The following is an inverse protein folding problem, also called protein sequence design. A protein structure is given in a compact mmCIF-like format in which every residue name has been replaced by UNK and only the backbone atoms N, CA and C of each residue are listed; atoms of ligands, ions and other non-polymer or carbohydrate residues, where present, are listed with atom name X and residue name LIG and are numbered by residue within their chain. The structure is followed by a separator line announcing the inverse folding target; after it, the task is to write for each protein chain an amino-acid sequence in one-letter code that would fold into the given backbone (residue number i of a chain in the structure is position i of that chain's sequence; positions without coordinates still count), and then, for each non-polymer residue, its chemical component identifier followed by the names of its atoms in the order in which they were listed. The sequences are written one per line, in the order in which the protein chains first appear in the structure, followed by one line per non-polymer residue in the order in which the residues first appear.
data_IF_592189161267
#
_entry.id   IF_592189161267
#
_cell.length_a   1.000
_cell.length_b   1.000
_cell.length_c   1.000
_cell.angle_alpha   90.00
_cell.angle_beta   90.00
_cell.angle_gamma   90.00
#
_symmetry.space_group_name_H-M   'P 1'
#
loop_
_entity.id
_entity.type
_entity.pdbx_description
1 polymer ?
#
# COMPACT_ATOMS: atom_id res chain seq x y z
N UNK A 1 6.46 30.10 -4.95
CA UNK A 1 6.82 28.61 -4.97
C UNK A 1 6.21 28.57 -3.97
N UNK A 2 5.21 27.28 -3.96
CA UNK A 2 4.29 26.50 -3.04
C UNK A 2 5.40 26.02 -1.80
N UNK A 3 6.19 25.48 -2.29
CA UNK A 3 7.04 24.42 -2.07
C UNK A 3 8.53 24.75 -2.18
N UNK A 4 9.19 24.77 -1.18
CA UNK A 4 10.75 24.73 -0.87
C UNK A 4 11.77 23.68 -1.44
N UNK A 5 12.97 23.37 -1.85
CA UNK A 5 13.29 22.22 -1.57
C UNK A 5 13.79 21.76 -0.61
N UNK A 6 13.95 22.36 -0.05
CA UNK A 6 13.97 21.85 1.34
C UNK A 6 12.79 21.39 2.49
N UNK A 7 11.82 22.21 1.93
CA UNK A 7 10.26 21.68 2.46
C UNK A 7 9.74 19.97 2.05
N UNK A 8 10.52 19.83 -0.02
CA UNK A 8 10.20 18.48 -0.60
C UNK A 8 10.90 17.18 0.38
N UNK A 9 12.07 17.79 0.18
CA UNK A 9 12.59 16.73 1.29
C UNK A 9 12.39 16.21 2.30
N UNK A 10 11.84 17.17 3.38
CA UNK A 10 11.58 17.28 4.32
C UNK A 10 10.25 16.18 4.43
N UNK A 11 9.16 16.15 2.87
CA UNK A 11 8.14 15.28 3.14
C UNK A 11 8.94 14.06 2.50
N UNK A 12 9.89 14.04 1.66
CA UNK A 12 10.09 12.61 1.02
C UNK A 12 10.85 12.05 1.54
N UNK A 13 11.73 12.38 1.94
CA UNK A 13 12.59 11.61 3.15
C UNK A 13 12.36 10.81 4.10
N UNK A 14 11.40 10.98 4.67
CA UNK A 14 10.82 10.37 5.93
C UNK A 14 9.96 9.33 5.10
N UNK A 15 9.38 9.56 3.75
CA UNK A 15 8.33 8.63 3.49
C UNK A 15 9.06 7.53 2.54
N UNK A 16 10.20 7.66 2.57
CA UNK A 16 11.37 6.59 1.47
C UNK A 16 11.68 5.85 2.59
N UNK A 17 12.15 6.46 3.98
CA UNK A 17 12.39 5.43 4.79
C UNK A 17 11.43 4.49 5.68
N UNK A 18 10.12 5.26 5.60
CA UNK A 18 8.84 4.71 5.96
C UNK A 18 8.12 3.23 5.35
N UNK A 19 8.39 3.77 3.98
CA UNK A 19 8.57 2.53 2.81
C UNK A 19 9.28 1.40 3.16
N UNK A 20 10.92 2.22 2.96
CA UNK A 20 12.02 0.92 3.05
C UNK A 20 11.49 0.01 4.40
N UNK A 21 11.62 0.50 5.48
CA UNK A 21 10.74 0.35 6.85
C UNK A 21 9.56 -1.07 6.45
N UNK A 22 8.57 -0.79 6.20
CA UNK A 22 7.44 -1.46 5.67
C UNK A 22 8.08 -2.77 5.09
N UNK A 23 8.44 -2.72 3.75
CA UNK A 23 9.44 -3.79 3.13
C UNK A 23 10.23 -4.59 3.96
N UNK A 24 11.12 -4.43 4.53
CA UNK A 24 11.93 -4.75 5.79
C UNK A 24 11.51 -5.49 6.62
N UNK A 25 10.53 -5.01 7.49
CA UNK A 25 9.88 -5.60 8.31
C UNK A 25 8.70 -6.86 7.75
N UNK A 26 7.95 -6.54 6.30
CA UNK A 26 7.06 -7.81 6.00
C UNK A 26 8.14 -9.06 5.86
N UNK A 27 9.31 -8.74 5.62
CA UNK A 27 10.25 -9.78 5.46
C UNK A 27 10.76 -10.50 6.58
N UNK A 28 10.97 -9.89 7.84
CA UNK A 28 11.64 -9.70 8.98
C UNK A 28 10.13 -10.75 9.53
N UNK A 29 9.03 -10.15 9.59
CA UNK A 29 7.96 -10.89 10.07
C UNK A 29 7.57 -12.49 9.87
N UNK A 30 8.28 -12.65 8.44
CA UNK A 30 7.82 -13.91 7.58
C UNK A 30 8.63 -14.91 8.26
N UNK A 31 10.29 -14.47 8.62
CA UNK A 31 11.53 -15.14 9.26
C UNK A 31 11.13 -15.25 10.33
N UNK A 32 10.25 -14.71 10.97
CA UNK A 32 9.48 -14.81 12.90
C UNK A 32 8.91 -15.91 13.26
N UNK A 33 7.60 -15.68 11.82
CA UNK A 33 6.44 -16.57 12.28
C UNK A 33 6.99 -18.24 11.63
N UNK A 34 8.19 -18.57 10.38
CA UNK A 34 8.76 -19.90 9.92
C UNK A 34 9.01 -20.46 11.45
N UNK A 35 9.67 -19.93 12.49
CA UNK A 35 10.24 -20.74 14.05
C UNK A 35 8.99 -20.75 14.97
N UNK A 36 7.96 -20.36 14.20
CA UNK A 36 6.60 -21.06 15.01
C UNK A 36 6.24 -22.27 14.20
N UNK A 37 6.19 -23.23 13.40
CA UNK A 37 6.34 -24.46 12.70
C UNK A 37 5.26 -24.05 11.40
N UNK A 38 5.38 -25.18 10.62
CA UNK A 38 4.58 -25.20 9.17
C UNK A 38 3.01 -25.11 9.53
N UNK A 39 2.52 -25.75 10.15
CA UNK A 39 0.86 -24.93 10.66
C UNK A 39 0.93 -23.28 10.95
N UNK A 40 1.45 -23.03 11.56
CA UNK A 40 1.75 -21.47 12.09
C UNK A 40 1.85 -20.97 10.81
N UNK A 41 3.05 -20.80 9.81
CA UNK A 41 3.13 -20.15 8.70
C UNK A 41 2.12 -20.12 7.82
N UNK A 42 1.65 -21.33 7.70
CA UNK A 42 0.44 -21.90 6.85
C UNK A 42 -0.95 -20.96 6.84
N UNK A 43 -1.50 -20.59 8.31
CA UNK A 43 -2.37 -20.28 8.80
C UNK A 43 -2.25 -18.60 8.85
N UNK A 44 -0.91 -18.23 8.73
CA UNK A 44 -0.51 -16.98 8.83
C UNK A 44 -0.68 -16.30 7.69
N UNK A 45 -0.39 -17.25 6.73
CA UNK A 45 -0.40 -16.77 5.20
C UNK A 45 -1.69 -16.66 4.64
N UNK A 46 -2.82 -17.77 5.53
CA UNK A 46 -3.71 -17.64 4.76
C UNK A 46 -4.52 -16.13 5.45
N UNK A 47 -4.14 -15.80 6.85
CA UNK A 47 -5.01 -14.51 7.06
C UNK A 47 -4.84 -13.41 6.67
N UNK A 48 -3.10 -13.66 6.19
CA UNK A 48 -2.33 -12.63 5.78
C UNK A 48 -3.26 -11.91 4.17
N UNK A 49 -3.33 -12.53 3.83
CA UNK A 49 -4.15 -12.33 2.48
C UNK A 49 -5.50 -11.60 2.75
N UNK A 50 -6.56 -11.57 3.70
CA UNK A 50 -7.28 -11.03 4.14
C UNK A 50 -7.03 -9.73 4.82
N UNK A 51 -5.88 -9.58 5.72
CA UNK A 51 -5.37 -8.92 6.46
C UNK A 51 -5.10 -7.24 5.05
N UNK A 52 -4.22 -7.83 4.03
CA UNK A 52 -4.01 -6.98 3.00
C UNK A 52 -4.77 -6.55 2.57
N UNK A 53 -6.41 -7.17 1.68
CA UNK A 53 -6.99 -6.45 2.40
C UNK A 53 -7.68 -5.44 2.21
N UNK A 54 -8.02 -5.55 3.84
CA UNK A 54 -8.52 -4.71 5.00
C UNK A 54 -7.55 -3.71 4.92
N UNK A 55 -6.71 -3.50 4.65
CA UNK A 55 -5.35 -2.76 4.91
C UNK A 55 -5.19 -2.00 3.85
N UNK A 56 -5.36 -2.06 2.20
CA UNK A 56 -5.39 -1.55 1.12
C UNK A 56 -6.70 -0.88 1.40
N UNK A 57 -8.25 -1.26 1.45
CA UNK A 57 -8.88 -0.36 2.02
C UNK A 57 -8.89 0.44 2.69
N UNK A 58 -8.28 0.39 4.01
CA UNK A 58 -7.88 1.49 4.77
C UNK A 58 -7.26 2.94 3.98
N UNK A 59 -5.98 2.30 4.02
CA UNK A 59 -5.06 3.06 3.15
C UNK A 59 -5.84 4.23 1.70
N UNK A 60 -6.79 3.19 1.03
CA UNK A 60 -7.51 4.18 0.00
C UNK A 60 -8.56 4.89 0.82
N UNK A 61 -8.89 4.69 1.61
CA UNK A 61 -9.91 5.70 2.49
C UNK A 61 -8.91 6.76 3.08
N UNK A 62 -8.00 6.44 3.63
CA UNK A 62 -6.54 7.85 3.93
C UNK A 62 -6.24 8.58 3.00
N UNK A 63 -5.97 7.99 1.83
CA UNK A 63 -5.98 8.79 0.76
C UNK A 63 -6.97 9.50 0.21
N UNK A 64 -8.12 9.32 0.45
CA UNK A 64 -9.55 9.98 0.29
C UNK A 64 -9.22 11.71 0.90
N UNK A 65 -9.23 11.11 2.71
CA UNK A 65 -9.13 11.94 3.48
C UNK A 65 -7.90 13.21 3.31
N UNK A 66 -6.43 12.66 2.98
CA UNK A 66 -5.55 13.12 2.29
C UNK A 66 -5.62 14.13 1.85
N UNK A 67 -6.46 14.35 0.73
CA UNK A 67 -6.75 14.84 -0.65
C UNK A 67 -7.43 15.85 -0.51
N UNK A 68 -8.67 15.42 0.67
CA UNK A 68 -9.31 16.76 0.72
C UNK A 68 -8.81 17.52 1.82
N UNK A 69 -8.15 16.77 2.89
CA UNK A 69 -7.34 18.31 4.02
C UNK A 69 -6.26 18.55 3.04
N UNK A 70 -5.27 18.44 2.13
CA UNK A 70 -4.45 18.98 1.71
C UNK A 70 -5.10 19.89 0.50
N UNK A 71 -6.25 19.84 -0.08
CA UNK A 71 -7.08 21.02 -1.02
C UNK A 71 -7.18 22.48 0.17
N UNK A 72 -7.53 21.54 0.93
CA UNK A 72 -8.32 22.85 2.22
C UNK A 72 -7.10 23.69 2.39
N UNK A 73 -6.21 22.92 3.21
CA UNK A 73 -4.94 23.37 3.33
C UNK A 73 -4.52 24.32 2.29
N UNK A 74 -4.62 24.14 1.36
CA UNK A 74 -4.20 24.38 -0.14
C UNK A 74 -4.96 25.99 0.05
N UNK A 75 -5.74 25.81 0.11
CA UNK A 75 -7.30 27.06 -0.03
C UNK A 75 -6.79 28.13 1.60
N UNK A 76 -5.95 27.70 2.41
CA UNK A 76 -5.51 28.18 3.60
C UNK A 76 -6.89 28.03 4.65
N UNK A 77 -7.89 27.38 4.40
CA UNK A 77 -9.13 27.10 5.13
C UNK A 77 -8.46 26.12 6.30
N UNK A 78 -7.73 26.15 7.13
CA UNK A 78 -7.61 25.56 8.08
C UNK A 78 -8.69 25.25 9.34
N UNK A 79 -9.89 25.48 9.49
CA UNK A 79 -10.73 25.21 9.80
C UNK A 79 -11.56 23.82 9.32
N UNK A 80 -11.82 24.49 8.07
CA UNK A 80 -12.45 23.09 7.34
C UNK A 80 -11.24 21.93 7.30
N UNK A 81 -10.40 22.55 6.92
CA UNK A 81 -8.72 21.08 7.08
C UNK A 81 -9.29 20.16 8.37
N UNK A 82 -8.97 20.75 9.27
CA UNK A 82 -9.09 20.41 10.82
C UNK A 82 -10.68 19.51 10.64
N UNK A 83 -11.58 19.99 10.40
CA UNK A 83 -12.90 19.38 10.57
C UNK A 83 -12.71 17.88 9.32
N UNK A 84 -12.05 18.49 7.89
CA UNK A 84 -12.15 17.15 7.27
C UNK A 84 -11.19 15.84 7.77
N UNK A 85 -10.20 16.60 8.59
CA UNK A 85 -9.18 15.69 9.20
C UNK A 85 -10.22 14.80 10.46
N UNK A 86 -11.03 15.19 11.30
CA UNK A 86 -11.62 15.05 12.32
C UNK A 86 -12.54 14.07 11.67
N UNK A 87 -13.50 13.99 10.38
CA UNK A 87 -13.72 13.23 9.34
C UNK A 87 -13.26 12.33 8.90
N UNK A 88 -12.06 12.57 8.23
CA UNK A 88 -11.50 11.11 8.13
C UNK A 88 -11.31 10.31 9.72
N UNK A 89 -10.63 10.62 10.51
CA UNK A 89 -10.55 9.41 11.35
C UNK A 89 -11.67 8.98 12.26
N UNK A 90 -13.11 9.91 12.16
CA UNK A 90 -14.31 9.16 11.85
C UNK A 90 -14.67 8.00 11.42
N UNK A 91 -14.60 8.05 9.75
CA UNK A 91 -14.62 7.24 8.46
C UNK A 91 -13.73 6.02 8.91
N UNK A 92 -12.74 5.91 9.25
CA UNK A 92 -11.21 4.79 9.18
C UNK A 92 -11.88 3.94 10.21
N UNK A 93 -12.15 5.05 11.33
CA UNK A 93 -12.77 4.37 13.22
C UNK A 93 -13.76 3.29 12.53
N UNK A 94 -14.66 3.69 11.73
CA UNK A 94 -16.05 3.20 11.67
C UNK A 94 -15.77 1.59 10.69
N UNK A 95 -15.00 2.25 9.88
CA UNK A 95 -14.53 1.24 9.39
C UNK A 95 -14.00 0.54 9.49
N UNK A 96 -12.58 0.19 10.13
CA UNK A 96 -11.77 -0.51 10.74
C UNK A 96 -12.40 -1.20 11.99
N UNK A 97 -13.34 -0.68 12.99
CA UNK A 97 -14.40 -0.94 13.70
C UNK A 97 -15.66 -2.41 13.10
N UNK A 98 -16.25 -2.21 12.08
CA UNK A 98 -16.61 -3.08 11.12
C UNK A 98 -16.22 -4.42 10.84
N UNK A 99 -14.95 -4.12 9.79
CA UNK A 99 -13.99 -5.09 9.56
C UNK A 99 -13.46 -5.91 10.63
N UNK A 100 -12.92 -5.43 12.10
CA UNK A 100 -12.93 -5.82 13.32
C UNK A 100 -13.97 -6.89 13.85
N UNK A 101 -14.87 -6.41 13.71
CA UNK A 101 -16.58 -7.00 14.12
C UNK A 101 -17.03 -8.02 13.26
N UNK A 102 -16.59 -7.94 12.12
CA UNK A 102 -16.48 -8.86 11.06
C UNK A 102 -15.70 -10.21 11.13
N UNK A 103 -14.52 -9.98 11.22
CA UNK A 103 -13.49 -10.63 11.29
C UNK A 103 -13.52 -11.42 12.70
N UNK A 104 -13.79 -10.81 13.69
CA UNK A 104 -13.73 -11.37 14.98
C UNK A 104 -14.75 -12.63 15.06
N UNK A 105 -16.26 -11.71 14.49
CA UNK A 105 -17.03 -12.62 14.90
C UNK A 105 -17.20 -13.60 14.15
N UNK A 106 -17.35 -13.70 12.49
CA UNK A 106 -17.81 -13.90 11.64
C UNK A 106 -16.44 -14.88 10.79
N UNK A 107 -14.98 -14.70 11.71
CA UNK A 107 -14.32 -15.48 11.13
C UNK A 107 -13.98 -17.02 10.98
N UNK A 108 -14.37 -17.53 12.09
CA UNK A 108 -14.68 -19.15 11.95
C UNK A 108 -15.44 -19.79 10.98
N UNK A 109 -16.45 -18.47 10.60
CA UNK A 109 -17.10 -19.18 9.23
C UNK A 109 -16.68 -18.84 7.88
N UNK A 110 -16.06 -17.47 7.78
CA UNK A 110 -15.26 -16.92 6.68
C UNK A 110 -13.86 -17.59 6.23
N UNK A 111 -13.21 -18.69 7.04
CA UNK A 111 -11.63 -18.83 6.74
C UNK A 111 -12.48 -20.37 5.95
N UNK A 112 -12.87 -20.91 6.45
CA UNK A 112 -13.34 -22.57 5.49
C UNK A 112 -14.43 -21.86 4.56
N UNK A 113 -14.60 -21.16 4.17
CA UNK A 113 -16.05 -20.37 3.05
C UNK A 113 -15.05 -20.35 2.14
N UNK A 114 -13.78 -19.46 2.33
CA UNK A 114 -12.73 -18.49 1.29
C UNK A 114 -11.45 -19.96 0.76
N UNK A 115 -11.14 -20.25 1.78
CA UNK A 115 -10.15 -21.63 1.79
C UNK A 115 -10.21 -22.85 1.64
N UNK A 116 -11.39 -23.48 2.06
CA UNK A 116 -12.21 -24.42 1.63
C UNK A 116 -11.52 -25.63 2.72
N UNK A 117 -11.64 -26.87 2.61
CA UNK A 117 -10.76 -27.81 3.69
C UNK A 117 -9.42 -27.75 3.76
N UNK A 118 -8.88 -27.61 4.76
CA UNK A 118 -7.45 -27.12 5.36
C UNK A 118 -7.48 -27.91 6.20
N UNK A 119 -6.12 -28.65 6.62
CA UNK A 119 -5.83 -28.85 7.90
C UNK A 119 -6.51 -28.36 8.93
N UNK A 120 -6.63 -29.07 10.28
CA UNK A 120 -7.37 -28.53 11.55
C UNK A 120 -6.32 -27.43 11.83
N UNK A 121 -5.36 -27.75 11.94
CA UNK A 121 -3.96 -27.05 12.91
C UNK A 121 -3.54 -26.29 12.10
N UNK A 122 -3.96 -25.95 10.73
CA UNK A 122 -3.76 -25.07 10.05
C UNK A 122 -4.89 -23.96 10.21
N UNK A 123 -6.42 -24.14 9.87
CA UNK A 123 -7.43 -23.79 10.29
C UNK A 123 -7.55 -23.09 11.70
N UNK A 124 -6.70 -23.63 12.82
CA UNK A 124 -7.03 -23.00 14.43
C UNK A 124 -6.19 -21.89 14.26
N UNK A 125 -4.63 -22.70 13.66
CA UNK A 125 -3.53 -20.75 13.36
C UNK A 125 -4.28 -20.42 12.79
N UNK A 126 -4.55 -20.75 11.99
CA UNK A 126 -5.68 -18.87 10.91
C UNK A 126 -5.98 -18.20 11.81
N UNK A 127 -7.10 -18.67 12.33
CA UNK A 127 -8.33 -18.20 13.26
C UNK A 127 -7.89 -17.31 14.52
N UNK A 128 -6.91 -17.87 15.15
CA UNK A 128 -5.95 -17.55 16.09
C UNK A 128 -5.67 -15.61 16.09
N UNK A 129 -4.75 -16.04 15.01
CA UNK A 129 -4.29 -14.75 14.13
C UNK A 129 -5.03 -14.21 13.28
N UNK A 130 -6.60 -14.43 12.87
CA UNK A 130 -7.91 -13.09 12.56
C UNK A 130 -7.83 -12.77 13.63
N UNK A 131 -8.39 -13.49 14.55
CA UNK A 131 -9.31 -12.79 15.52
C UNK A 131 -8.21 -11.83 16.38
N UNK A 132 -7.07 -12.13 16.57
CA UNK A 132 -5.98 -11.17 17.86
C UNK A 132 -5.85 -10.19 16.64
N UNK A 133 -5.63 -10.48 15.34
CA UNK A 133 -5.34 -9.01 14.50
C UNK A 133 -6.34 -8.14 13.93
N UNK A 134 -7.41 -9.28 14.30
CA UNK A 134 -8.87 -8.25 14.33
C UNK A 134 -8.77 -6.95 15.32
N UNK A 135 -8.47 -7.42 16.37
CA UNK A 135 -8.83 -6.56 17.46
C UNK A 135 -7.75 -5.36 17.30
N UNK A 136 -6.73 -5.14 16.68
CA UNK A 136 -6.22 -4.38 16.13
C UNK A 136 -6.43 -3.57 15.20
N UNK A 137 -7.09 -3.65 14.37
CA UNK A 137 -8.21 -2.95 13.19
C UNK A 137 -8.40 -1.38 13.73
N UNK A 138 -9.16 -1.19 14.43
CA UNK A 138 -9.74 0.35 14.70
C UNK A 138 -8.04 0.95 15.12
N UNK A 139 -7.15 0.61 15.60
CA UNK A 139 -6.01 1.58 16.26
C UNK A 139 -5.35 1.33 14.68
N UNK A 140 -4.94 0.94 14.54
CA UNK A 140 -4.51 0.88 12.75
C UNK A 140 -5.46 1.84 12.15
N UNK A 141 -6.82 2.00 12.01
CA UNK A 141 -7.04 2.69 11.37
C UNK A 141 -7.32 4.33 11.70
N UNK A 142 -6.93 4.37 13.29
CA UNK A 142 -6.98 5.51 13.45
C UNK A 142 -4.92 5.98 13.02
N UNK A 143 -4.17 5.00 13.41
CA UNK A 143 -2.94 5.59 13.09
C UNK A 143 -2.89 6.09 11.66
N UNK A 144 -3.57 4.95 10.28
CA UNK A 144 -3.60 5.89 8.81
C UNK A 144 -4.07 6.87 9.12
N UNK A 145 -5.34 7.23 9.37
CA UNK A 145 -6.35 8.31 9.50
C UNK A 145 -4.99 10.00 9.64
N UNK A 146 -4.37 9.85 11.30
CA UNK A 146 -3.42 10.24 11.43
C UNK A 146 -2.05 10.43 10.68
N UNK A 147 -1.75 9.37 9.99
CA UNK A 147 -0.75 9.55 9.26
C UNK A 147 -0.96 10.01 7.95
N UNK A 148 -2.46 10.31 7.50
CA UNK A 148 -2.93 10.94 6.16
C UNK A 148 -2.67 12.47 6.26
N UNK A 149 -3.60 12.78 7.57
CA UNK A 149 -3.52 14.29 8.13
C UNK A 149 -1.90 14.81 8.44
N UNK A 150 -1.70 14.21 9.05
CA UNK A 150 0.26 14.60 9.03
C UNK A 150 1.11 15.04 7.50
N UNK A 151 0.60 14.10 6.75
CA UNK A 151 1.17 14.00 5.38
C UNK A 151 0.42 15.17 4.66
N UNK A 152 -0.68 15.23 4.49
CA UNK A 152 -1.71 16.23 4.39
C UNK A 152 -1.17 18.02 4.22
N UNK A 153 -0.29 18.51 5.66
CA UNK A 153 0.29 19.16 5.70
C UNK A 153 1.76 19.13 5.48
N UNK A 154 2.36 18.72 5.04
CA UNK A 154 3.92 18.23 4.75
C UNK A 154 5.06 17.91 5.80
N UNK A 155 4.11 17.05 7.06
CA UNK A 155 4.68 16.96 8.29
C UNK A 155 5.04 15.01 8.27
N UNK A 156 5.75 14.28 7.72
CA UNK A 156 5.59 12.51 7.17
C UNK A 156 6.89 12.28 8.13
N UNK A 157 7.14 13.41 8.93
CA UNK A 157 8.47 13.14 9.94
C UNK A 157 7.71 12.05 11.05
N UNK A 158 6.13 13.04 11.54
CA UNK A 158 5.37 11.85 12.54
C UNK A 158 4.95 10.49 12.31
N UNK A 159 4.47 10.08 10.69
CA UNK A 159 4.10 9.28 10.65
C UNK A 159 5.23 8.05 10.08
N UNK A 160 6.69 8.33 9.86
CA UNK A 160 7.64 7.74 9.72
C UNK A 160 8.12 7.35 11.29
N UNK A 161 7.87 8.55 12.26
CA UNK A 161 8.33 7.89 13.47
C UNK A 161 7.65 6.80 14.28
N UNK A 162 6.38 7.30 13.90
CA UNK A 162 5.31 6.35 14.84
C UNK A 162 5.66 4.48 14.09
N UNK A 163 5.90 5.05 12.82
CA UNK A 163 5.98 3.40 11.57
C UNK A 163 7.49 2.67 12.32
N UNK A 164 8.61 3.50 12.75
CA UNK A 164 9.66 3.15 13.20
C UNK A 164 9.30 2.41 14.67
N UNK A 165 8.49 3.22 15.42
CA UNK A 165 8.26 2.65 16.64
C UNK A 165 7.17 1.63 16.87
N UNK A 166 6.36 1.10 16.05
CA UNK A 166 5.40 0.24 16.00
C UNK A 166 5.95 -0.98 15.44
N UNK A 167 7.52 -0.75 14.57
CA UNK A 167 8.22 -2.14 13.65
C UNK A 167 9.11 -2.37 14.86
N UNK A 168 9.48 -1.35 15.73
CA UNK A 168 10.43 -1.88 16.92
C UNK A 168 9.95 -2.72 17.81
N UNK A 169 8.43 -2.20 18.50
CA UNK A 169 7.90 -2.84 19.13
C UNK A 169 7.54 -4.21 18.73
N UNK A 170 6.77 -4.59 17.58
CA UNK A 170 6.62 -5.95 16.78
C UNK A 170 7.73 -6.49 16.70
N UNK A 171 8.51 -6.25 16.20
CA UNK A 171 10.06 -7.14 16.36
C UNK A 171 10.21 -8.02 17.71
N UNK A 172 10.60 -6.97 18.30
CA UNK A 172 11.05 -6.99 19.85
C UNK A 172 9.88 -8.13 20.23
N UNK A 173 8.73 -7.92 20.26
CA UNK A 173 7.47 -8.79 20.86
C UNK A 173 7.40 -9.71 20.11
N UNK A 174 7.68 -10.07 19.15
CA UNK A 174 7.73 -11.34 18.68
C UNK A 174 9.04 -12.24 18.72
N UNK A 175 9.95 -11.68 18.86
CA UNK A 175 11.16 -12.52 18.99
C UNK A 175 11.09 -12.74 20.56
N UNK A 176 10.73 -11.86 21.68
CA UNK A 176 10.49 -12.94 22.99
C UNK A 176 9.27 -13.82 22.64
N UNK A 177 7.83 -13.53 22.43
CA UNK A 177 6.87 -14.16 22.86
C UNK A 177 6.83 -15.29 21.62
N UNK A 178 7.48 -15.44 20.89
CA UNK A 178 8.35 -16.82 19.90
C UNK A 178 9.21 -17.19 21.02
N UNK A 179 10.03 -16.57 21.47
CA UNK A 179 11.10 -17.70 22.16
C UNK A 179 10.25 -18.40 23.19
N UNK A 180 9.61 -17.81 23.80
CA UNK A 180 8.29 -18.17 24.97
C UNK A 180 7.82 -19.61 24.47
N UNK A 181 7.49 -19.69 23.27
CA UNK A 181 6.59 -20.66 22.86
C UNK A 181 5.13 -20.11 22.76
N UNK A 182 4.74 -18.83 22.62
CA UNK A 182 3.59 -18.65 22.53
C UNK A 182 3.46 -18.74 20.71
N UNK A 183 3.60 -19.33 19.76
CA UNK A 183 3.68 -19.35 18.33
C UNK A 183 2.96 -18.69 17.61
N UNK A 184 2.08 -18.97 17.13
CA UNK A 184 0.95 -17.66 16.42
C UNK A 184 0.16 -16.82 17.05
N UNK A 185 -0.10 -17.20 18.50
CA UNK A 185 -0.25 -16.65 19.47
C UNK A 185 0.58 -15.21 19.84
N UNK A 186 1.57 -15.28 19.50
CA UNK A 186 2.53 -14.47 20.39
C UNK A 186 2.67 -13.41 18.93
N UNK A 187 3.14 -13.72 17.76
CA UNK A 187 3.06 -13.30 16.85
C UNK A 187 1.49 -12.02 16.44
N UNK A 188 1.04 -12.76 16.53
CA UNK A 188 -0.74 -12.08 16.61
C UNK A 188 -0.48 -10.88 17.65
N UNK A 189 -0.11 -11.11 18.86
CA UNK A 189 -0.62 -10.36 20.15
C UNK A 189 0.82 -9.34 20.05
N UNK A 190 2.34 -9.72 19.16
CA UNK A 190 3.05 -8.56 18.94
C UNK A 190 2.44 -7.70 17.84
N UNK A 191 1.60 -7.81 16.76
CA UNK A 191 1.15 -7.08 15.98
C UNK A 191 -0.31 -6.37 16.98
N UNK A 192 -0.91 -7.00 17.89
CA UNK A 192 -2.06 -6.48 18.37
C UNK A 192 -1.06 -4.95 19.21
N UNK A 193 -0.20 -5.43 20.26
CA UNK A 193 0.23 -4.58 21.05
C UNK A 193 1.38 -3.54 20.31
N UNK A 194 1.76 -3.72 19.43
CA UNK A 194 2.38 -2.53 18.35
C UNK A 194 1.51 -0.92 17.92
N UNK A 195 0.39 -2.08 17.43
CA UNK A 195 -1.10 -1.18 16.73
C UNK A 195 -1.67 -0.58 17.79
N UNK A 196 -2.19 -0.85 18.93
CA UNK A 196 -2.64 0.05 20.19
C UNK A 196 -2.08 0.54 20.57
N UNK A 197 -0.51 0.64 20.83
CA UNK A 197 0.37 2.13 21.35
C UNK A 197 0.83 2.46 20.27
N UNK A 198 0.73 2.29 18.98
CA UNK A 198 0.80 3.63 17.91
C UNK A 198 -0.38 4.22 17.57
N UNK A 199 -1.63 3.67 17.54
CA UNK A 199 -3.24 4.52 17.34
C UNK A 199 -3.23 5.13 18.58
N UNK A 200 -2.65 4.86 20.28
CA UNK A 200 -2.75 5.64 21.08
C UNK A 200 -2.03 7.11 20.64
N UNK A 201 -0.51 6.82 20.80
CA UNK A 201 0.02 7.55 20.41
C UNK A 201 -0.15 8.60 19.32
N UNK A 202 -0.52 8.15 18.13
CA UNK A 202 -1.24 9.03 17.17
C UNK A 202 -2.36 9.92 17.46
N UNK A 203 -3.27 9.21 18.25
CA UNK A 203 -4.52 9.78 18.74
C UNK A 203 -4.21 11.28 19.75
N UNK A 204 -2.95 11.23 19.97
CA UNK A 204 -2.66 12.14 21.21
C UNK A 204 -1.90 13.15 20.23
N UNK A 205 -0.86 12.80 19.18
CA UNK A 205 -0.28 13.55 18.53
C UNK A 205 -1.13 14.10 17.31
N UNK A 206 -2.33 13.75 16.98
CA UNK A 206 -3.48 14.31 16.08
C UNK A 206 -3.98 15.76 17.03
N UNK A 207 -4.67 15.09 18.28
CA UNK A 207 -5.22 16.47 19.26
C UNK A 207 -4.17 17.37 19.78
N UNK A 208 -3.03 17.35 19.66
CA UNK A 208 -1.77 17.76 19.91
C UNK A 208 -1.71 19.24 19.31
N UNK A 209 -1.53 20.85 19.99
CA UNK A 209 -1.04 21.69 19.65
C UNK A 209 -0.49 21.94 18.52
N UNK A 210 0.63 21.11 18.04
CA UNK A 210 1.96 21.49 17.32
C UNK A 210 1.51 20.80 15.97
N UNK A 211 -0.40 20.24 15.70
CA UNK A 211 -0.45 20.05 14.48
C UNK A 211 -1.37 20.92 13.51
N UNK A 212 -0.81 21.50 12.71
CA UNK A 212 -2.00 22.86 11.99
C UNK A 212 -3.35 22.11 12.01
N UNK A 213 -3.58 21.00 11.85
CA UNK A 213 -4.58 20.35 11.69
C UNK A 213 -5.35 19.94 12.75
N UNK A 214 -5.18 20.77 14.30
CA UNK A 214 -5.29 19.95 15.22
C UNK A 214 -6.76 19.81 15.80
N UNK A 215 -7.28 18.28 15.62
CA UNK A 215 -8.90 18.35 16.56
C UNK A 215 -8.58 18.44 17.98
N UNK A 216 -9.53 19.75 17.75
CA UNK A 216 -10.05 20.42 19.09
C UNK A 216 -11.28 19.72 19.69
N UNK A 217 -11.99 19.66 19.16
CA UNK A 217 -13.13 19.14 19.52
C UNK A 217 -14.05 18.22 19.05
N UNK A 218 -14.34 16.97 20.27
CA UNK A 218 -15.21 15.69 20.02
C UNK A 218 -16.50 16.13 18.74
N UNK A 219 -17.30 17.53 18.82
CA UNK A 219 -17.44 17.64 17.64
C UNK A 219 -17.58 17.72 16.12
N UNK A 220 -16.07 17.76 15.75
CA UNK A 220 -15.39 17.70 15.16
C UNK A 220 -14.87 16.03 14.49
N UNK A 221 -15.95 14.90 14.94
CA UNK A 221 -15.36 13.47 15.42
C UNK A 221 -17.06 13.10 14.89
N UNK A 222 -18.30 14.09 15.00
CA UNK A 222 -19.35 13.67 14.90
C UNK A 222 -19.42 13.61 13.53
N UNK A 223 -20.59 12.79 12.84
CA UNK A 223 -20.34 12.04 11.48
C UNK A 223 -20.90 13.00 10.44
N UNK A 224 -20.29 13.67 9.60
CA UNK A 224 -20.69 14.78 8.82
C UNK A 224 -20.97 14.23 7.37
N UNK A 225 -22.22 13.84 6.52
CA UNK A 225 -22.67 13.30 5.50
C UNK A 225 -21.85 13.82 4.44
N UNK A 226 -21.75 15.21 4.21
CA UNK A 226 -21.45 16.08 3.32
C UNK A 226 -19.86 15.96 3.36
N UNK A 227 -19.02 15.93 4.43
CA UNK A 227 -18.04 16.33 4.45
C UNK A 227 -17.21 14.21 3.72
N UNK A 228 -18.06 13.69 5.07
CA UNK A 228 -17.84 12.10 4.49
C UNK A 228 -17.72 11.74 3.27
N UNK A 229 -18.83 12.16 2.42
CA UNK A 229 -19.38 11.74 1.28
C UNK A 229 -18.25 12.47 0.68
N UNK A 230 -17.49 13.65 0.34
CA UNK A 230 -16.63 13.83 -0.16
C UNK A 230 -15.21 13.05 -0.12
N UNK A 231 -14.96 12.83 1.14
CA UNK A 231 -13.98 11.44 1.49
C UNK A 231 -14.10 10.73 1.20
N UNK A 232 -15.28 9.60 0.71
CA UNK A 232 -15.59 8.63 0.42
C UNK A 232 -16.12 8.62 -1.28
N UNK A 233 -15.97 9.69 -1.68
CA UNK A 233 -15.82 10.09 -3.16
C UNK A 233 -14.53 9.64 -4.32
N UNK A 234 -13.87 10.12 -2.99
CA UNK A 234 -12.42 9.51 -3.25
C UNK A 234 -11.85 8.36 -3.09
N UNK A 235 -12.35 7.82 -1.79
CA UNK A 235 -11.50 6.71 -0.99
C UNK A 235 -12.25 5.59 -1.35
N UNK A 236 -13.44 5.27 -1.52
CA UNK A 236 -14.45 4.51 -2.75
C UNK A 236 -13.69 3.77 -3.48
N UNK A 237 -13.84 4.32 -4.91
CA UNK A 237 -12.99 4.00 -5.84
C UNK A 237 -11.98 3.75 -5.91
N UNK A 238 -10.67 4.23 -4.93
CA UNK A 238 -9.53 3.67 -4.86
C UNK A 238 -9.38 2.33 -4.29
N UNK A 239 -10.23 2.36 -3.37
CA UNK A 239 -10.83 0.85 -2.40
C UNK A 239 -10.99 -0.18 -3.72
N UNK A 240 -11.70 -0.18 -4.34
CA UNK A 240 -12.65 -0.54 -5.00
C UNK A 240 -11.31 -1.29 -6.44
N UNK A 241 -10.51 -0.53 -6.77
CA UNK A 241 -9.01 -0.12 -7.68
C UNK A 241 -8.09 -1.38 -6.98
N UNK A 242 -7.74 -0.70 -5.37
CA UNK A 242 -6.58 -1.86 -4.99
C UNK A 242 -7.60 -3.30 -4.68
N UNK A 243 -8.56 -3.32 -4.53
CA UNK A 243 -9.18 -4.55 -3.68
C UNK A 243 -8.91 -5.68 -5.11
N UNK A 244 -9.71 -4.98 -6.08
CA UNK A 244 -9.32 -5.76 -8.01
C UNK A 244 -8.55 -5.79 -8.56
N UNK A 245 -7.11 -5.47 -8.03
CA UNK A 245 -6.28 -5.15 -8.21
C UNK A 245 -5.64 -7.00 -7.86
N UNK A 246 -5.70 -6.56 -5.73
CA UNK A 246 -4.94 -8.26 -5.38
C UNK A 246 -5.74 -9.01 -5.59
N UNK A 247 -7.63 -9.11 -6.02
CA UNK A 247 -7.87 -10.36 -6.48
C UNK A 247 -7.49 -10.77 -8.14
N UNK A 248 -7.40 -9.96 -8.59
CA UNK A 248 -6.43 -10.07 -10.20
C UNK A 248 -5.04 -10.47 -9.58
N UNK A 249 -3.91 -10.25 -8.74
CA UNK A 249 -2.92 -10.70 -8.52
C UNK A 249 -2.49 -12.20 -7.63
N UNK A 250 -3.65 -12.56 -7.23
CA UNK A 250 -4.04 -13.91 -6.75
C UNK A 250 -4.41 -14.57 -8.13
N UNK A 251 -5.53 -14.56 -8.81
CA UNK A 251 -5.35 -15.49 -10.16
C UNK A 251 -4.18 -15.42 -10.91
N UNK A 252 -3.38 -14.38 -10.98
CA UNK A 252 -1.92 -14.19 -11.85
C UNK A 252 -1.11 -15.31 -11.42
N UNK A 253 -1.20 -15.68 -9.91
CA UNK A 253 -0.32 -16.40 -8.52
C UNK A 253 -1.31 -18.04 -8.87
N UNK A 254 -2.51 -18.01 -9.15
CA UNK A 254 -2.94 -19.42 -9.31
C UNK A 254 -2.52 -20.01 -10.87
N UNK A 255 -2.23 -19.05 -11.53
CA UNK A 255 -1.61 -19.81 -12.56
C UNK A 255 -0.54 -20.10 -13.07
N UNK A 256 0.58 -19.58 -12.14
CA UNK A 256 1.83 -19.76 -11.90
C UNK A 256 2.17 -21.29 -11.08
N UNK A 257 0.91 -21.47 -9.97
CA UNK A 257 1.39 -22.92 -9.70
C UNK A 257 1.30 -24.47 -10.33
N UNK A 258 0.51 -24.00 -11.89
CA UNK A 258 0.62 -24.62 -12.84
C UNK A 258 1.68 -25.08 -13.56
N UNK A 259 2.89 -23.94 -13.35
CA UNK A 259 4.20 -24.82 -13.63
C UNK A 259 5.18 -25.34 -12.81
N UNK A 260 5.04 -25.70 -12.04
CA UNK A 260 5.52 -26.31 -10.77
C UNK A 260 6.51 -25.69 -9.85
N UNK A 261 7.02 -25.94 -8.74
CA UNK A 261 7.55 -25.60 -7.41
C UNK A 261 8.41 -25.04 -8.00
N UNK A 262 9.13 -24.93 -8.83
CA UNK A 262 10.55 -23.78 -9.34
C UNK A 262 10.09 -22.62 -9.68
N UNK A 263 9.21 -23.11 -10.65
CA UNK A 263 8.55 -21.43 -10.78
C UNK A 263 7.61 -20.69 -9.80
N UNK A 264 7.00 -21.81 -9.10
CA UNK A 264 6.54 -20.91 -7.46
C UNK A 264 7.49 -20.26 -6.50
N UNK A 265 8.57 -20.82 -6.25
CA UNK A 265 9.83 -20.17 -5.68
C UNK A 265 10.30 -19.25 -6.62
N UNK A 266 10.78 -18.89 -8.09
CA UNK A 266 11.24 -17.85 -8.44
C UNK A 266 10.16 -16.79 -8.34
N UNK A 267 8.69 -17.12 -8.55
CA UNK A 267 7.87 -16.00 -8.42
C UNK A 267 8.16 -15.53 -7.10
N UNK A 268 8.29 -16.17 -5.80
CA UNK A 268 7.77 -15.95 -4.75
C UNK A 268 8.85 -15.00 -4.16
N UNK A 269 10.22 -15.01 -4.99
CA UNK A 269 11.11 -14.68 -4.13
C UNK A 269 11.78 -13.54 -5.44
N UNK A 270 11.53 -13.26 -6.54
CA UNK A 270 10.70 -12.06 -7.18
C UNK A 270 10.10 -10.87 -6.77
N UNK A 271 9.09 -11.41 -6.28
CA UNK A 271 8.16 -10.30 -5.69
C UNK A 271 8.42 -9.83 -4.67
N UNK A 272 9.29 -10.28 -3.69
CA UNK A 272 9.63 -9.74 -2.13
C UNK A 272 10.83 -8.98 -2.57
N UNK A 273 11.88 -9.30 -3.75
CA UNK A 273 13.05 -8.63 -4.26
C UNK A 273 12.33 -7.05 -4.65
N UNK A 274 11.35 -7.18 -5.72
CA UNK A 274 11.09 -6.20 -6.56
C UNK A 274 10.08 -4.57 -5.74
N UNK A 275 9.97 -5.12 -4.67
CA UNK A 275 9.10 -4.36 -4.03
C UNK A 275 10.23 -3.08 -3.34
N UNK A 276 11.54 -3.29 -3.35
CA UNK A 276 12.88 -2.51 -2.88
C UNK A 276 13.07 -1.15 -4.11
N UNK A 277 13.29 -1.81 -5.19
CA UNK A 277 13.68 -0.47 -6.50
C UNK A 277 11.90 -0.05 -6.58
N UNK A 278 10.69 -0.37 -6.52
CA UNK A 278 9.61 0.75 -6.15
C UNK A 278 9.27 1.85 -5.39
N UNK A 279 10.19 1.70 -4.01
CA UNK A 279 10.20 2.76 -2.95
C UNK A 279 10.59 4.08 -3.12
N UNK A 280 11.25 4.48 -4.36
CA UNK A 280 11.29 5.96 -4.59
C UNK A 280 9.57 6.27 -5.14
N UNK A 281 9.36 5.27 -6.15
CA UNK A 281 8.03 5.82 -7.16
C UNK A 281 7.28 6.00 -5.97
N UNK A 282 6.72 4.57 -4.87
CA UNK A 282 5.53 5.09 -3.99
C UNK A 282 5.84 5.61 -3.14
N UNK A 283 7.03 6.28 -2.78
CA UNK A 283 6.82 7.39 -2.08
C UNK A 283 7.14 9.21 -2.83
N UNK A 284 7.85 8.92 -3.74
CA UNK A 284 6.91 10.44 -4.77
C UNK A 284 5.19 10.48 -4.79
N UNK A 285 4.50 9.05 -5.06
CA UNK A 285 3.17 8.69 -5.39
C UNK A 285 2.67 9.39 -3.67
N UNK A 286 3.24 9.12 -3.12
CA UNK A 286 2.08 9.62 -1.62
C UNK A 286 2.84 11.50 -1.60
N UNK A 287 3.91 11.62 -2.01
CA UNK A 287 4.29 13.04 -1.50
C UNK A 287 3.33 13.74 -2.94
N UNK A 288 2.84 13.06 -4.21
CA UNK A 288 2.35 13.85 -5.21
C UNK A 288 1.04 14.05 -4.21
N UNK A 289 -0.08 13.43 -3.99
CA UNK A 289 -0.78 13.47 -3.44
C UNK A 289 -1.40 14.88 -2.50
N UNK A 290 -0.34 14.81 -1.01
CA UNK A 290 -0.49 16.29 -0.62
C UNK A 290 0.11 17.49 -1.20
N UNK A 291 1.49 17.55 -2.70
CA UNK A 291 1.99 19.03 -3.05
C UNK A 291 0.85 19.33 -4.07
N UNK A 292 0.06 17.84 -4.68
CA UNK A 292 -0.30 18.78 -5.80
C UNK A 292 -1.97 18.81 -5.50
N UNK A 293 -2.67 18.15 -4.30
CA UNK A 293 -3.70 18.41 -3.76
C UNK A 293 -3.50 19.99 -3.25
N UNK A 294 -2.38 20.40 -2.45
CA UNK A 294 -2.45 21.72 -1.84
C UNK A 294 -2.15 22.35 -2.92
N UNK A 295 -1.47 22.38 -3.84
CA UNK A 295 -1.58 23.22 -5.31
C UNK A 295 -3.09 23.42 -5.56
N UNK A 296 -3.55 22.26 -5.70
CA UNK A 296 -5.21 22.89 -6.65
C UNK A 296 -5.72 23.30 -5.89
N UNK A 297 -6.21 22.96 -4.55
CA UNK A 297 -6.72 23.77 -3.16
C UNK A 297 -6.48 25.20 -3.53
N UNK A 298 -5.07 25.81 -3.79
CA UNK A 298 -4.66 26.97 -3.83
C UNK A 298 -5.11 27.57 -5.17
N UNK A 299 -5.38 26.83 -5.91
CA UNK A 299 -5.69 27.38 -7.45
C UNK A 299 -4.86 27.26 -8.26
N UNK A 300 -3.28 27.39 -7.92
CA UNK A 300 -1.96 26.90 -8.53
C UNK A 300 -1.93 25.57 -9.58
N UNK A 301 -2.87 25.51 -10.68
CA UNK A 301 -2.28 24.69 -11.66
C UNK A 301 -1.31 25.08 -12.25
N UNK A 302 -0.98 25.75 -12.28
CA UNK A 302 0.74 25.39 -13.60
C UNK A 302 1.97 25.23 -12.09
N UNK A 303 1.78 25.44 -10.62
CA UNK A 303 3.03 24.69 -10.12
C UNK A 303 2.32 23.17 -9.52
N UNK A 304 0.84 23.02 -9.68
CA UNK A 304 0.65 21.68 -9.40
C UNK A 304 1.29 21.14 -10.75
N UNK A 305 1.43 21.17 -12.31
CA UNK A 305 2.24 20.11 -13.01
C UNK A 305 3.84 20.18 -12.68
N UNK A 306 4.46 21.80 -12.56
CA UNK A 306 5.84 21.63 -11.86
C UNK A 306 6.01 20.90 -11.44
N UNK A 307 5.61 20.46 -10.22
CA UNK A 307 5.66 19.53 -8.79
C UNK A 307 5.41 18.57 -9.50
N UNK A 308 4.43 18.00 -10.10
CA UNK A 308 4.30 16.69 -10.81
C UNK A 308 5.39 15.96 -11.57
N UNK A 309 5.88 16.97 -12.85
CA UNK A 309 7.22 17.04 -13.47
C UNK A 309 7.87 16.82 -12.57
N UNK A 310 8.71 17.35 -11.35
CA UNK A 310 9.71 17.28 -10.37
C UNK A 310 9.82 16.05 -9.77
N UNK A 311 8.64 16.03 -9.06
CA UNK A 311 8.42 14.59 -8.38
C UNK A 311 8.69 13.64 -8.91
N UNK A 312 7.96 13.06 -10.39
CA UNK A 312 8.29 12.32 -11.22
C UNK A 312 9.74 11.79 -11.75
N UNK A 313 9.98 12.83 -12.21
CA UNK A 313 11.14 12.69 -12.33
C UNK A 313 12.35 12.24 -11.06
N UNK A 314 11.92 12.87 -9.57
CA UNK A 314 12.53 12.17 -8.49
C UNK A 314 12.43 10.12 -8.20
N UNK A 315 11.40 10.15 -8.76
CA UNK A 315 10.87 8.84 -8.53
C UNK A 315 11.71 7.89 -10.38
N UNK A 316 11.91 8.27 -11.00
CA UNK A 316 12.58 7.94 -12.07
C UNK A 316 13.54 7.93 -12.15
N UNK A 317 15.10 9.01 -11.48
CA UNK A 317 15.73 8.64 -10.85
C UNK A 317 16.15 7.82 -9.92
N UNK A 318 15.47 7.65 -8.70
CA UNK A 318 15.49 6.60 -7.75
C UNK A 318 15.05 5.31 -7.93
N UNK A 319 14.21 4.64 -8.92
CA UNK A 319 13.83 3.50 -9.73
C UNK A 319 14.66 3.23 -11.28
N UNK A 320 15.87 4.17 -11.44
CA UNK A 320 16.62 4.02 -12.62
C UNK A 320 17.75 3.64 -11.61
N UNK A 321 18.33 4.16 -10.64
CA UNK A 321 19.10 3.68 -9.30
C UNK A 321 19.27 2.08 -8.45
N UNK A 322 17.73 2.00 -8.61
CA UNK A 322 17.56 0.86 -7.89
C UNK A 322 17.39 -0.09 -8.70
N UNK A 323 16.86 -0.19 -9.78
CA UNK A 323 16.60 -1.08 -11.34
C UNK A 323 18.23 -1.71 -11.37
N UNK A 324 18.96 -0.61 -11.86
CA UNK A 324 20.42 -0.86 -12.22
C UNK A 324 21.09 -1.90 -11.03
N UNK A 325 21.01 -1.63 -9.65
CA UNK A 325 21.63 -2.00 -8.45
C UNK A 325 21.12 -3.86 -9.19
N UNK A 326 19.37 -3.78 -9.35
CA UNK A 326 19.20 -4.99 -9.27
C UNK A 326 19.84 -6.14 -10.88
N UNK A 327 19.28 -5.11 -11.84
CA UNK A 327 19.89 -5.71 -13.22
C UNK A 327 21.33 -6.67 -12.74
N UNK A 328 21.96 -6.00 -12.10
CA UNK A 328 23.80 -5.96 -12.31
C UNK A 328 23.83 -7.44 -11.30
N UNK A 329 22.92 -6.93 -9.97
CA UNK A 329 23.49 -8.20 -9.21
C UNK A 329 22.36 -9.37 -8.96
N UNK A 330 21.15 -9.46 -9.89
CA UNK A 330 20.06 -9.96 -10.05
C UNK A 330 20.45 -11.37 -9.30
N UNK A 331 21.99 -12.41 -9.76
CA UNK A 331 21.81 -13.39 -9.53
C UNK A 331 22.26 -14.11 -8.06
N UNK A 332 23.44 -13.04 -7.70
CA UNK A 332 23.89 -12.55 -6.30
C UNK A 332 23.00 -12.49 -4.82
N UNK A 333 21.86 -11.26 -5.85
CA UNK A 333 20.55 -11.31 -4.42
C UNK A 333 20.09 -12.46 -4.56
N UNK A 334 19.86 -13.51 -5.60
CA UNK A 334 18.47 -14.22 -5.59
C UNK A 334 19.19 -15.83 -4.72
N UNK A 335 20.92 -16.00 -5.11
CA UNK A 335 21.47 -16.95 -4.57
C UNK A 335 21.21 -16.82 -3.18
N UNK A 336 21.05 -15.75 -2.44
CA UNK A 336 20.75 -15.10 -0.83
C UNK A 336 19.44 -16.92 -0.40
N UNK A 337 18.48 -16.75 -1.27
CA UNK A 337 17.46 -17.76 -1.07
C UNK A 337 17.61 -18.48 -0.96
N UNK A 338 19.01 -19.13 -1.26
CA UNK A 338 19.13 -20.70 -1.44
C UNK A 338 17.60 -21.45 -2.11
N UNK A 339 17.78 -20.86 -3.51
CA UNK A 339 16.74 -21.73 -4.74
C UNK A 339 17.80 -23.12 -5.27
N UNK A 340 16.78 -23.88 -5.76
CA UNK A 340 17.32 -25.09 -6.47
C UNK A 340 18.14 -23.87 -7.71
N UNK A 341 18.72 -24.42 -8.36
CA UNK A 341 19.55 -23.60 -9.49
C UNK A 341 18.47 -23.54 -10.52
N UNK A 342 17.52 -23.78 -11.27
CA UNK A 342 16.37 -23.83 -11.93
C UNK A 342 15.52 -22.99 -11.59
N UNK A 343 14.93 -22.45 -10.16
CA UNK A 343 14.12 -21.42 -9.68
C UNK A 343 15.57 -20.18 -9.43
N UNK A 344 16.68 -20.30 -9.19
CA UNK A 344 17.08 -19.49 -9.31
C UNK A 344 17.79 -18.75 -10.72
N UNK A 345 17.68 -19.67 -11.60
CA UNK A 345 17.78 -18.60 -13.44
C UNK A 345 16.59 -18.02 -13.50
N UNK A 346 15.49 -18.64 -12.77
CA UNK A 346 13.88 -18.17 -13.36
C UNK A 346 14.36 -17.07 -13.10
N UNK A 347 14.31 -16.80 -11.39
CA UNK A 347 13.82 -15.59 -10.96
C UNK A 347 15.26 -14.52 -11.03
N UNK A 348 16.08 -14.89 -12.02
CA UNK A 348 17.29 -14.03 -12.13
C UNK A 348 16.40 -13.55 -13.34
N UNK A 349 16.36 -14.32 -14.28
CA UNK A 349 15.68 -13.89 -15.88
C UNK A 349 14.04 -13.03 -15.67
N UNK A 350 13.90 -13.37 -14.64
CA UNK A 350 12.13 -12.39 -14.55
C UNK A 350 12.82 -11.11 -13.84
N UNK A 351 14.03 -11.25 -12.79
CA UNK A 351 14.27 -9.18 -12.35
C UNK A 351 15.25 -8.75 -13.28
N UNK A 352 16.01 -9.64 -14.47
CA UNK A 352 16.42 -8.82 -15.11
C UNK A 352 15.19 -8.31 -16.54
N UNK A 353 14.65 -8.94 -16.51
CA UNK A 353 13.48 -8.81 -17.65
C UNK A 353 12.84 -7.10 -16.32
N UNK A 354 12.24 -7.47 -15.21
CA UNK A 354 11.43 -6.41 -14.64
C UNK A 354 12.40 -5.24 -14.85
N UNK A 355 13.46 -5.45 -14.36
CA UNK A 355 14.32 -3.90 -14.39
C UNK A 355 15.00 -3.46 -15.60
N UNK A 356 15.08 -4.16 -16.45
CA UNK A 356 14.55 -3.64 -18.05
C UNK A 356 13.55 -2.78 -18.45
N UNK A 357 12.12 -3.07 -18.26
CA UNK A 357 11.04 -2.80 -18.64
C UNK A 357 10.53 -1.48 -17.37
N UNK A 358 10.44 -2.21 -16.35
CA UNK A 358 9.89 -1.21 -15.22
C UNK A 358 10.52 0.21 -15.11
N UNK A 359 11.75 0.31 -15.38
CA UNK A 359 12.58 1.75 -15.40
C UNK A 359 11.73 2.76 -15.86
N UNK A 360 10.92 2.46 -17.32
CA UNK A 360 9.85 3.19 -18.29
C UNK A 360 9.09 3.32 -17.66
N UNK A 361 8.10 2.12 -17.21
CA UNK A 361 6.75 2.47 -17.36
C UNK A 361 6.12 2.29 -15.77
N UNK A 362 6.96 2.02 -15.06
CA UNK A 362 6.29 2.05 -13.21
C UNK A 362 6.01 3.15 -13.21
N UNK A 363 6.95 3.93 -12.70
CA UNK A 363 6.39 5.45 -12.13
C UNK A 363 5.18 6.25 -12.86
N UNK A 364 5.12 5.82 -14.31
CA UNK A 364 3.66 6.34 -14.90
C UNK A 364 2.72 5.76 -14.38
N UNK A 365 2.36 3.88 -14.62
CA UNK A 365 1.52 3.51 -14.30
C UNK A 365 1.17 3.22 -12.73
N UNK A 366 2.29 3.60 -11.94
CA UNK A 366 1.68 3.42 -9.94
C UNK A 366 1.98 5.01 -9.28
N UNK A 367 2.83 5.72 -9.86
CA UNK A 367 3.22 6.95 -9.50
C UNK A 367 2.15 8.23 -9.85
N UNK A 368 2.70 8.39 -11.24
CA UNK A 368 1.45 9.20 -11.72
C UNK A 368 -0.38 9.33 -11.30
N UNK A 369 -0.91 8.53 -11.63
CA UNK A 369 -2.09 8.31 -11.00
C UNK A 369 -2.38 8.49 -9.71
N UNK A 370 -1.37 8.98 -8.64
CA UNK A 370 -1.52 9.40 -7.75
C UNK A 370 -1.51 11.47 -7.92
N UNK A 371 -1.08 11.60 -8.87
CA UNK A 371 -1.48 14.03 -9.18
C UNK A 371 -2.87 13.90 -9.93
N UNK A 372 -3.35 12.51 -10.46
CA UNK A 372 -4.63 12.48 -10.66
C UNK A 372 -5.62 12.00 -9.68
N UNK A 373 -5.51 11.44 -8.66
CA UNK A 373 -6.37 11.08 -7.50
C UNK A 373 -6.21 12.43 -6.47
N UNK A 374 -5.50 13.15 -6.46
CA UNK A 374 -5.32 14.27 -6.33
C UNK A 374 -6.19 15.50 -6.47
N UNK A 375 -6.07 15.14 -7.55
CA UNK A 375 -7.36 16.77 -8.54
C UNK A 375 -8.73 15.94 -8.58
N UNK A 376 -8.78 14.38 -7.85
CA UNK A 376 -10.36 14.22 -7.79
C UNK A 376 -10.57 12.97 -8.71
N UNK A 377 -9.66 12.81 -10.05
CA UNK A 377 -9.85 12.35 -11.07
C UNK A 377 -10.03 10.73 -10.90
N UNK A 378 -10.86 10.13 -10.05
CA UNK A 378 -10.20 8.85 -9.35
C UNK A 378 -11.12 7.78 -10.17
N UNK A 379 -11.95 8.29 -10.71
CA UNK A 379 -12.80 7.23 -11.39
C UNK A 379 -12.32 6.90 -12.44
N UNK A 380 -11.90 8.05 -13.19
CA UNK A 380 -10.86 7.36 -14.57
C UNK A 380 -9.69 6.98 -14.26
N UNK A 381 -9.06 6.55 -12.98
CA UNK A 381 -7.54 5.84 -12.48
C UNK A 381 -8.10 4.64 -11.58
N UNK A 382 -9.24 4.29 -11.22
CA UNK A 382 -9.85 3.18 -10.83
C UNK A 382 -10.13 2.58 -12.10
N UNK A 383 -11.04 3.02 -13.39
CA UNK A 383 -11.49 2.07 -14.38
C UNK A 383 -10.50 1.79 -15.27
N UNK A 384 -9.35 2.84 -14.89
CA UNK A 384 -8.56 2.08 -15.88
C UNK A 384 -7.46 1.34 -15.34
N UNK A 385 -7.28 1.06 -13.84
CA UNK A 385 -6.94 0.20 -13.29
C UNK A 385 -7.44 -1.24 -13.23
N UNK A 386 -8.69 -1.18 -13.05
CA UNK A 386 -9.29 -2.56 -13.51
C UNK A 386 -9.43 -3.25 -14.63
N UNK A 387 -9.79 -2.18 -16.04
CA UNK A 387 -9.80 -2.91 -17.21
C UNK A 387 -8.40 -3.72 -17.73
N UNK A 388 -7.19 -2.45 -16.85
CA UNK A 388 -5.91 -2.95 -17.36
C UNK A 388 -5.55 -4.18 -16.80
N UNK A 389 -5.65 -4.56 -15.43
CA UNK A 389 -5.72 -5.47 -14.83
C UNK A 389 -6.45 -6.91 -15.33
N UNK A 390 -7.24 -7.00 -15.59
CA UNK A 390 -8.36 -7.95 -16.03
C UNK A 390 -8.48 -8.29 -17.44
N UNK A 391 -7.90 -6.82 -18.07
CA UNK A 391 -8.17 -7.42 -19.83
C UNK A 391 -6.75 -7.70 -19.70
N UNK A 392 -5.57 -7.02 -19.51
CA UNK A 392 -4.01 -6.96 -19.87
C UNK A 392 -3.33 -7.96 -19.37
N UNK A 393 -3.78 -7.65 -17.71
CA UNK A 393 -2.95 -8.76 -17.04
C UNK A 393 -2.97 -10.16 -17.22
N UNK A 394 -4.09 -10.30 -16.61
CA UNK A 394 -5.24 -11.56 -16.48
C UNK A 394 -5.29 -12.20 -17.83
N UNK A 395 -6.10 -11.73 -18.84
CA UNK A 395 -6.13 -12.23 -19.96
C UNK A 395 -4.80 -12.47 -20.79
N UNK A 396 -3.77 -11.48 -20.53
CA UNK A 396 -2.80 -11.38 -21.52
C UNK A 396 -1.79 -12.76 -20.75
N UNK A 397 -1.21 -12.62 -19.86
CA UNK A 397 -0.28 -13.26 -18.87
C UNK A 397 -1.27 -15.02 -19.08
N UNK A 398 -2.45 -15.46 -19.04
CA UNK A 398 -2.79 -16.66 -19.60
C UNK A 398 -2.90 -16.95 -21.13
N UNK A 399 -2.50 -16.12 -21.87
CA UNK A 399 -2.53 -16.13 -23.31
C UNK A 399 -1.23 -16.75 -23.41
N UNK A 400 -0.59 -15.52 -22.93
CA UNK A 400 1.18 -15.95 -23.41
C UNK A 400 1.83 -16.99 -22.30
N UNK A 401 1.69 -17.33 -21.19
CA UNK A 401 2.20 -18.42 -20.47
C UNK A 401 1.79 -19.64 -20.46
N UNK A 402 0.28 -20.17 -20.61
CA UNK A 402 0.03 -21.23 -21.11
C UNK A 402 -0.25 -21.38 -22.74
N UNK A 403 -1.02 -20.60 -23.07
CA UNK A 403 -1.27 -20.87 -25.05
C UNK A 403 0.08 -20.70 -25.69
N UNK A 404 0.50 -19.66 -25.18
CA UNK A 404 1.84 -19.69 -26.16
C UNK A 404 2.69 -20.22 -25.52
N UNK A 405 2.93 -21.06 -24.21
CA UNK A 405 3.72 -21.93 -23.43
C UNK A 405 4.95 -21.01 -22.81
N UNK A 406 4.74 -19.76 -22.83
CA UNK A 406 6.27 -19.07 -22.30
C UNK A 406 6.45 -19.58 -20.72
N UNK A 407 5.17 -20.27 -19.87
CA UNK A 407 5.72 -20.42 -18.65
C UNK A 407 5.46 -19.29 -17.99
N UNK A 408 6.37 -18.89 -16.87
CA UNK A 408 6.45 -17.83 -15.74
C UNK A 408 6.95 -16.70 -16.58
N UNK A 409 7.70 -16.82 -17.30
CA UNK A 409 7.92 -15.38 -18.63
C UNK A 409 6.41 -15.20 -19.27
N UNK A 410 6.18 -15.92 -19.27
CA UNK A 410 4.74 -15.17 -20.41
C UNK A 410 3.55 -14.53 -19.06
N UNK A 411 3.75 -14.91 -18.11
CA UNK A 411 3.08 -14.01 -17.15
C UNK A 411 3.40 -12.63 -16.42
N UNK A 412 5.22 -12.74 -16.64
CA UNK A 412 5.63 -11.33 -16.11
C UNK A 412 5.04 -10.69 -17.39
N UNK A 413 5.09 -11.01 -19.09
CA UNK A 413 5.19 -10.07 -19.90
C UNK A 413 3.81 -9.36 -19.82
N UNK A 414 2.77 -10.53 -19.32
CA UNK A 414 0.93 -10.14 -19.31
C UNK A 414 0.95 -9.10 -18.12
N UNK A 415 2.15 -8.68 -17.03
CA UNK A 415 1.97 -7.99 -16.19
C UNK A 415 3.08 -6.49 -17.02
N UNK A 416 3.92 -6.43 -17.72
CA UNK A 416 4.48 -5.48 -18.63
C UNK A 416 3.50 -5.08 -19.45
N UNK A 417 2.95 -5.73 -20.07
CA UNK A 417 1.56 -4.98 -21.00
C UNK A 417 0.50 -4.53 -20.69
N UNK A 418 0.09 -4.95 -19.68
CA UNK A 418 -0.86 -4.31 -18.40
C UNK A 418 -0.56 -2.56 -18.36
N UNK A 419 1.30 -2.79 -17.23
CA UNK A 419 1.82 -1.07 -16.89
C UNK A 419 1.81 -0.68 -17.80
N UNK A 420 2.09 -0.59 -19.19
CA UNK A 420 2.53 0.00 -20.23
C UNK A 420 1.13 0.57 -20.97
N UNK A 421 -0.23 0.04 -20.97
CA UNK A 421 -1.31 0.31 -21.11
C UNK A 421 -1.54 1.17 -20.46
N UNK A 422 -1.77 0.93 -18.80
CA UNK A 422 -1.76 2.05 -17.55
C UNK A 422 -1.24 3.50 -17.87
N UNK A 423 0.31 3.18 -18.10
CA UNK A 423 1.30 4.22 -18.34
C UNK A 423 0.79 5.05 -19.89
N UNK A 424 0.40 4.54 -20.77
CA UNK A 424 -0.17 5.10 -22.01
C UNK A 424 -1.69 6.42 -21.38
N UNK A 425 -2.64 5.35 -21.00
CA UNK A 425 -3.69 6.07 -20.57
C UNK A 425 -3.55 7.36 -19.53
N UNK A 426 -3.02 7.02 -18.55
CA UNK A 426 -2.65 7.81 -17.60
C UNK A 426 -1.92 9.44 -18.21
N UNK A 427 -0.77 8.97 -19.27
CA UNK A 427 0.11 10.04 -19.63
C UNK A 427 -1.01 10.82 -20.21
N UNK A 428 -1.87 10.14 -21.62
CA UNK A 428 -3.22 11.45 -22.08
C UNK A 428 -3.50 11.70 -21.57
N UNK A 429 -4.08 11.02 -20.24
CA UNK A 429 -5.50 11.85 -19.27
C UNK A 429 -4.69 13.06 -19.05
N UNK A 430 -3.50 12.93 -18.04
CA UNK A 430 -2.59 14.04 -17.79
C UNK A 430 -2.38 15.14 -18.92
N UNK A 431 -1.93 14.81 -20.18
CA UNK A 431 -1.77 15.42 -21.18
C UNK A 431 -2.85 16.39 -21.55
N UNK A 432 -4.36 15.80 -21.53
CA UNK A 432 -4.78 16.25 -22.26
C UNK A 432 -5.63 17.76 -21.18
N UNK A 433 -5.02 17.65 -19.91
CA UNK A 433 -6.21 18.56 -18.88
C UNK A 433 -6.87 18.61 -18.23
N UNK A 434 -7.74 17.13 -18.36
CA UNK A 434 -9.51 16.97 -18.23
C UNK A 434 -9.23 16.89 -16.49
N UNK A 435 -7.96 16.66 -16.33
CA UNK A 435 -7.88 16.56 -14.53
C UNK A 435 -8.19 17.72 -13.63
N UNK A 436 -7.51 18.74 -14.55
CA UNK A 436 -7.76 20.39 -13.97
C UNK A 436 -9.11 20.96 -13.69
N UNK A 437 -10.36 20.06 -14.47
CA UNK A 437 -11.45 20.63 -14.10
C UNK A 437 -12.42 20.06 -12.84
N UNK A 438 -11.49 19.10 -12.25
CA UNK A 438 -12.22 18.42 -11.24
C UNK A 438 -12.07 19.50 -10.30
N UNK A 439 -13.89 19.57 -9.03
CA UNK A 439 -13.71 19.71 -8.28
C UNK A 439 -13.64 19.01 -7.01
N UNK A 440 -12.72 19.14 -5.77
CA UNK A 440 -13.14 18.36 -4.69
C UNK A 440 -13.62 18.78 -3.64
N UNK A 441 -12.99 19.61 -3.43
CA UNK A 441 -13.73 20.72 -2.42
C UNK A 441 -14.51 21.99 -2.90
#
# INVERSE_FOLDING_TARGET
MMYTGKQLRALVMPLMFEQFLNVMVGMVDTLMVSKAGEAAVSGVALTTNINLLIIQVMAALATGGAVVCSQYNGRRDTKDAAYAAGQLETVLFIFSMAAAFICAVFGKQMLPAIFGSVEDSVMHSAWIYMFVTALSYPFLGIYNAGAAIFRSVGNSKVSMGLSVLMNAINIALNAVLVALGYGVLGVALATLVSRVVCGICMTVLVAHPYNPLQIKKFSSLLPNKKMILRILRIGIPSGIENSMFQVGKLMVVSMITSFGTAAIAANSVSYSIIEFPNIPGMSMGLALITVVGTCLGAGEVAQAKKYTKKLMLFAYLGDWIMNLVLFVFAVPIVSVFSLSPEATRMAAEVLRGFSTIAVFIWPLSFTLPNALRAAGDVKFTMLTGIISMWLFRVLCSYLLAVVCNMGILGVWFGMFIDWAVRSLLFVVRYLSGRWQMKKVI
#
